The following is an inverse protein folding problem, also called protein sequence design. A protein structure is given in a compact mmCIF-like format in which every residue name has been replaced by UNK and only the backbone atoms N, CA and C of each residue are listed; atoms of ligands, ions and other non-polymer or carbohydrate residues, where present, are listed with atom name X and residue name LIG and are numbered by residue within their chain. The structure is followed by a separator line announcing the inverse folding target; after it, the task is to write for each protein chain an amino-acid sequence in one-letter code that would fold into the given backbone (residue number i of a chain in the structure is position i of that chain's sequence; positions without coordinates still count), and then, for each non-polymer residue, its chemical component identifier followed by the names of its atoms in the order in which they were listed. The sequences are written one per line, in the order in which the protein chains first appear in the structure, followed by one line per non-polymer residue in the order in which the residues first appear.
data_IF_051006537537
#
_entry.id   IF_051006537537
#
_cell.length_a   1.000
_cell.length_b   1.000
_cell.length_c   1.000
_cell.angle_alpha   90.00
_cell.angle_beta   90.00
_cell.angle_gamma   90.00
#
_symmetry.space_group_name_H-M   'P 1'
#
loop_
_entity.id
_entity.type
_entity.pdbx_description
1 polymer ?
#
# COMPACT_ATOMS: atom_id res chain seq x y z
N UNK A 1 6.33 26.88 9.81
CA UNK A 1 5.88 25.80 9.07
C UNK A 1 7.10 25.22 8.50
N UNK A 2 8.18 24.47 8.97
CA UNK A 2 9.91 24.40 8.32
C UNK A 2 9.54 23.39 6.87
N UNK A 3 10.62 23.44 6.39
CA UNK A 3 10.50 22.85 4.78
C UNK A 3 10.17 21.23 4.75
N UNK A 4 10.56 20.74 6.33
CA UNK A 4 10.79 19.31 6.47
C UNK A 4 8.81 19.22 6.66
N UNK A 5 8.54 19.75 6.95
CA UNK A 5 6.76 20.07 7.30
C UNK A 5 6.36 19.77 5.90
N UNK A 6 6.49 20.70 5.08
CA UNK A 6 5.42 21.07 3.86
C UNK A 6 6.26 19.56 2.90
N UNK A 7 7.52 19.09 3.49
CA UNK A 7 7.68 17.86 2.57
C UNK A 7 6.55 16.74 2.89
N UNK A 8 6.71 16.75 4.07
CA UNK A 8 5.78 15.68 4.83
C UNK A 8 4.51 15.87 4.77
N UNK A 9 3.74 16.78 4.48
CA UNK A 9 2.00 17.37 3.86
C UNK A 9 2.49 16.98 2.72
N UNK A 10 3.32 17.51 1.54
CA UNK A 10 2.89 16.55 0.39
C UNK A 10 3.34 15.21 0.49
N UNK A 11 4.44 14.59 0.81
CA UNK A 11 3.62 12.72 0.97
C UNK A 11 2.82 12.39 1.24
N UNK A 12 2.32 13.03 2.30
CA UNK A 12 0.77 12.33 2.75
C UNK A 12 -0.32 12.72 1.96
N UNK A 13 -0.26 13.75 1.44
CA UNK A 13 -1.57 13.99 0.50
C UNK A 13 -1.20 13.53 -0.52
N UNK A 14 0.04 12.99 -1.05
CA UNK A 14 -0.23 12.01 -2.36
C UNK A 14 -0.28 10.86 -2.24
N UNK A 15 0.16 10.16 -0.99
CA UNK A 15 -0.69 8.88 -0.13
C UNK A 15 -1.71 8.83 -0.16
N UNK A 16 -2.81 9.99 -0.07
CA UNK A 16 -4.05 9.99 0.60
C UNK A 16 -4.47 9.92 -0.72
N UNK A 17 -3.95 10.69 -1.88
CA UNK A 17 -4.82 10.56 -3.30
C UNK A 17 -4.78 9.11 -3.99
N UNK A 18 -3.59 8.57 -3.44
CA UNK A 18 -3.25 6.99 -4.17
C UNK A 18 -4.55 6.09 -3.31
N UNK A 19 -4.44 6.31 -2.28
CA UNK A 19 -5.66 5.32 -1.21
C UNK A 19 -6.86 5.51 -1.56
N UNK A 20 -7.46 6.95 -2.14
CA UNK A 20 -8.97 7.32 -2.44
C UNK A 20 -9.06 6.93 -4.09
N UNK A 21 -8.10 6.68 -4.81
CA UNK A 21 -7.91 6.67 -6.24
C UNK A 21 -8.07 4.91 -6.22
N UNK A 22 -7.08 4.00 -5.37
CA UNK A 22 -7.33 2.66 -5.28
C UNK A 22 -8.43 2.59 -4.75
N UNK A 23 -9.56 3.05 -3.56
CA UNK A 23 -10.61 2.79 -3.50
C UNK A 23 -11.91 3.08 -4.34
N UNK A 24 -11.88 3.65 -4.89
CA UNK A 24 -12.89 4.48 -6.30
C UNK A 24 -12.45 3.38 -7.01
N UNK A 25 -11.56 2.90 -7.41
CA UNK A 25 -11.38 1.76 -8.21
C UNK A 25 -11.69 0.44 -7.88
N UNK A 26 -11.42 0.29 -6.68
CA UNK A 26 -12.00 -0.93 -6.23
C UNK A 26 -13.33 -1.27 -5.92
N UNK A 27 -14.31 -0.21 -5.86
CA UNK A 27 -15.27 -0.14 -5.99
C UNK A 27 -16.17 -0.57 -7.06
N UNK A 28 -15.11 0.66 -8.01
CA UNK A 28 -15.52 0.40 -9.70
C UNK A 28 -15.40 -1.07 -10.73
N UNK A 29 -14.81 -2.11 -9.83
CA UNK A 29 -14.12 -2.88 -10.62
C UNK A 29 -15.17 -3.57 -11.15
N UNK A 30 -15.13 -4.30 -11.83
CA UNK A 30 -16.49 -5.45 -12.56
C UNK A 30 -16.37 -6.84 -11.55
N UNK A 31 -14.86 -6.96 -12.03
CA UNK A 31 -14.55 -8.32 -11.20
C UNK A 31 -13.86 -8.80 -9.59
N UNK A 32 -13.95 -9.40 -9.72
CA UNK A 32 -12.73 -9.64 -8.06
C UNK A 32 -11.50 -9.81 -8.07
N UNK A 33 -11.58 -10.44 -9.86
CA UNK A 33 -9.32 -11.00 -10.16
C UNK A 33 -8.94 -9.17 -10.38
N UNK A 34 -9.86 -8.53 -10.85
CA UNK A 34 -9.39 -7.00 -11.34
C UNK A 34 -9.85 -6.55 -9.93
N UNK A 35 -10.30 -6.42 -8.79
CA UNK A 35 -9.94 -5.87 -7.79
C UNK A 35 -8.92 -6.53 -6.73
N UNK A 36 -8.40 -7.95 -6.57
CA UNK A 36 -7.15 -8.06 -6.66
C UNK A 36 -5.97 -7.05 -7.15
N UNK A 37 -6.05 -6.99 -8.35
CA UNK A 37 -5.20 -6.93 -9.08
C UNK A 37 -4.44 -4.86 -8.81
N UNK A 38 -5.98 -4.24 -8.56
CA UNK A 38 -5.88 -3.01 -8.77
C UNK A 38 -5.20 -2.15 -7.24
N UNK A 39 -5.25 -3.60 -5.95
CA UNK A 39 -4.68 -3.51 -5.06
C UNK A 39 -3.35 -2.70 -4.74
N UNK A 40 -2.39 -2.80 -6.17
CA UNK A 40 -0.82 -2.65 -5.93
C UNK A 40 -0.56 -1.47 -5.85
N UNK A 41 -1.27 -0.09 -5.74
CA UNK A 41 -1.11 1.22 -5.80
C UNK A 41 -0.77 1.76 -4.14
N UNK A 42 -2.12 0.96 -3.47
CA UNK A 42 -1.91 1.09 -1.91
C UNK A 42 -0.52 0.32 -0.99
N UNK A 43 -0.41 -1.02 -1.36
CA UNK A 43 1.15 -1.71 -1.11
C UNK A 43 1.97 -1.08 -1.43
N UNK A 44 2.54 -1.15 -2.71
CA UNK A 44 3.47 -0.26 -3.24
C UNK A 44 3.70 0.83 -3.21
N UNK A 45 2.89 1.82 -3.15
CA UNK A 45 3.17 3.16 -3.30
C UNK A 45 2.87 3.79 -2.12
N UNK A 46 1.26 3.82 -1.96
CA UNK A 46 0.63 4.98 -0.79
C UNK A 46 1.65 4.55 0.83
N UNK A 47 1.81 2.80 0.99
CA UNK A 47 2.07 2.66 1.98
C UNK A 47 3.84 2.94 2.47
N UNK A 48 4.30 2.83 1.28
CA UNK A 48 5.87 3.29 1.77
C UNK A 48 5.95 4.84 1.69
N UNK A 49 5.21 5.47 0.98
CA UNK A 49 5.40 7.37 1.08
C UNK A 49 4.92 7.40 2.08
N UNK A 50 4.04 6.48 3.00
CA UNK A 50 3.41 6.80 4.20
C UNK A 50 4.79 6.75 5.55
N UNK A 51 5.34 5.62 5.28
CA UNK A 51 6.45 5.34 6.25
C UNK A 51 7.67 6.78 6.24
N UNK A 52 7.82 6.73 4.56
CA UNK A 52 9.07 7.74 4.58
C UNK A 52 8.29 8.74 5.50
N UNK A 53 7.37 9.16 4.94
CA UNK A 53 6.64 10.92 5.85
C UNK A 53 7.18 10.39 7.13
N UNK A 54 6.70 9.53 7.67
CA UNK A 54 6.56 9.19 9.12
C UNK A 54 8.58 9.77 9.86
N UNK A 55 8.98 8.69 9.51
CA UNK A 55 10.49 9.33 9.44
C UNK A 55 10.93 10.06 9.44
N UNK A 56 10.91 11.20 8.28
CA UNK A 56 10.97 12.60 8.17
C UNK A 56 10.46 13.49 8.91
N UNK A 57 9.30 13.08 10.05
CA UNK A 57 8.83 13.80 10.68
C UNK A 57 9.23 13.24 11.80
N UNK A 58 9.55 12.14 12.27
CA UNK A 58 10.58 12.08 13.51
C UNK A 58 12.09 12.23 13.95
N UNK A 59 12.52 12.09 12.59
CA UNK A 59 13.80 12.66 12.90
C UNK A 59 14.15 14.17 12.71
N UNK A 60 13.02 15.15 12.88
CA UNK A 60 12.58 16.31 12.91
C UNK A 60 12.30 16.58 14.37
N UNK A 61 11.90 15.71 14.79
CA UNK A 61 10.91 16.23 16.45
C UNK A 61 11.99 15.34 17.16
N UNK A 62 12.76 14.20 17.00
CA UNK A 62 13.36 13.53 17.79
C UNK A 62 14.79 13.54 17.70
N UNK A 63 15.63 13.92 16.80
CA UNK A 63 16.58 13.30 15.95
C UNK A 63 16.57 11.87 15.41
N UNK A 64 17.51 11.69 14.66
CA UNK A 64 17.83 10.00 13.97
C UNK A 64 17.82 8.62 15.00
N UNK A 65 16.54 8.39 15.11
CA UNK A 65 16.78 7.04 15.32
C UNK A 65 16.71 5.72 14.96
N UNK A 66 17.68 5.01 15.09
CA UNK A 66 18.11 3.50 13.66
C UNK A 66 17.08 2.61 14.12
N UNK A 67 16.39 2.24 15.67
CA UNK A 67 15.12 2.01 15.81
C UNK A 67 14.47 2.08 14.69
N UNK A 68 13.73 3.09 14.69
CA UNK A 68 12.49 3.45 13.84
C UNK A 68 12.86 3.29 12.59
N UNK A 69 14.34 3.37 11.72
CA UNK A 69 14.88 3.58 10.64
C UNK A 69 14.58 1.60 9.87
N UNK A 70 15.02 0.93 11.61
CA UNK A 70 14.83 -0.68 10.62
C UNK A 70 13.82 -1.04 11.06
N UNK A 71 12.69 -0.50 11.39
CA UNK A 71 11.08 -0.96 11.55
C UNK A 71 10.83 -0.32 10.28
N UNK A 72 11.14 0.31 9.74
CA UNK A 72 10.49 1.41 8.68
C UNK A 72 10.84 -0.02 7.52
N UNK A 73 11.76 -0.28 7.15
CA UNK A 73 12.33 -1.17 6.08
C UNK A 73 11.78 -2.28 6.48
N UNK A 74 12.01 -2.86 7.39
CA UNK A 74 11.21 -4.21 7.54
C UNK A 74 9.37 -4.48 7.56
N UNK A 75 8.97 -2.77 8.32
CA UNK A 75 7.48 -2.72 7.77
C UNK A 75 7.37 -2.41 6.39
N UNK A 76 7.74 -1.68 5.47
CA UNK A 76 7.51 -1.89 3.55
C UNK A 76 8.26 -3.17 2.74
N UNK A 77 9.02 -4.08 3.64
CA UNK A 77 9.58 -5.41 3.25
C UNK A 77 8.48 -6.55 3.43
N UNK A 78 8.02 -6.47 4.60
CA UNK A 78 6.48 -6.81 5.25
C UNK A 78 5.23 -6.61 4.54
N UNK A 79 5.21 -5.91 4.24
CA UNK A 79 3.88 -5.55 3.79
C UNK A 79 3.94 -5.88 1.68
N UNK A 80 4.95 -6.06 1.75
CA UNK A 80 5.38 -6.30 -0.70
C UNK A 80 5.29 -7.59 0.04
N UNK A 81 5.93 -8.31 1.20
CA UNK A 81 6.15 -10.11 1.15
C UNK A 81 4.39 -10.54 1.08
N UNK A 82 3.80 -9.86 2.10
CA UNK A 82 2.64 -10.12 2.05
C UNK A 82 1.75 -9.79 1.39
N UNK A 83 1.79 -9.09 0.86
CA UNK A 83 0.95 -8.75 -0.27
C UNK A 83 0.76 -9.22 -1.38
N UNK A 84 2.34 -9.56 -2.07
CA UNK A 84 2.53 -10.70 -3.02
C UNK A 84 1.87 -12.45 -2.57
N UNK A 85 1.95 -12.66 -1.35
CA UNK A 85 1.69 -13.85 -1.53
C UNK A 85 -0.31 -14.04 -1.26
N UNK A 86 -0.55 -13.11 -0.52
CA UNK A 86 -1.54 -12.69 -0.67
C UNK A 86 -3.10 -12.46 -1.49
N UNK A 87 -1.96 -11.59 -3.22
CA UNK A 87 -3.06 -11.77 -4.04
C UNK A 87 -2.40 -12.92 -4.84
N UNK A 88 -1.65 -13.69 -4.75
CA UNK A 88 -1.20 -14.98 -5.46
C UNK A 88 -2.56 -15.75 -4.93
N UNK A 89 -2.59 -16.14 -3.43
CA UNK A 89 -3.53 -17.25 -2.71
C UNK A 89 -4.80 -16.91 -3.67
N UNK A 90 -5.53 -15.77 -3.33
CA UNK A 90 -6.64 -14.93 -3.60
C UNK A 90 -6.65 -15.19 -5.27
N UNK A 91 -5.83 -14.87 -6.00
CA UNK A 91 -5.93 -15.25 -7.43
C UNK A 91 -5.61 -16.59 -7.66
N UNK A 92 -5.51 -17.55 -6.68
CA UNK A 92 -6.08 -18.81 -7.58
C UNK A 92 -7.71 -19.35 -7.21
N UNK A 93 -7.69 -19.02 -5.87
CA UNK A 93 -9.00 -19.38 -4.99
C UNK A 93 -9.92 -18.81 -6.24
N UNK A 94 -9.64 -17.22 -6.53
CA UNK A 94 -10.92 -17.10 -7.52
C UNK A 94 -10.80 -17.59 -8.92
N UNK A 95 -10.01 -18.60 -9.45
CA UNK A 95 -9.54 -19.35 -10.65
C UNK A 95 -10.71 -20.63 -10.51
N UNK A 96 -10.30 -20.74 -9.52
CA UNK A 96 -11.12 -22.41 -9.09
C UNK A 96 -12.75 -22.53 -8.91
N UNK A 97 -13.02 -20.97 -8.85
CA UNK A 97 -14.73 -20.66 -9.10
C UNK A 97 -15.26 -20.33 -9.80
N UNK A 98 -14.47 -19.65 -10.96
CA UNK A 98 -14.71 -19.20 -12.31
C UNK A 98 -14.69 -20.29 -13.52
N UNK A 99 -14.09 -21.63 -12.70
CA UNK A 99 -14.05 -22.43 -14.03
C UNK A 99 -15.28 -23.58 -13.59
N UNK A 100 -15.65 -23.29 -12.30
CA UNK A 100 -16.96 -24.53 -11.91
C UNK A 100 -18.50 -23.65 -12.35
N UNK A 101 -18.45 -22.26 -12.29
CA UNK A 101 -19.59 -21.81 -12.45
C UNK A 101 -19.78 -22.07 -14.51
N UNK A 102 -18.86 -21.76 -15.20
CA UNK A 102 -18.89 -22.05 -16.56
C UNK A 102 -19.30 -23.37 -17.16
N UNK A 103 -19.40 -24.46 -15.72
CA UNK A 103 -19.67 -25.98 -16.49
C UNK A 103 -21.18 -26.12 -15.85
N UNK A 104 -21.79 -25.25 -15.42
CA UNK A 104 -23.80 -25.75 -14.87
C UNK A 104 -24.26 -24.64 -15.97
#
# INVERSE_FOLDING_TARGET
MTIAEIIVAVLVVLATICVVATTILQLRAPDALTRVNVLGPLIVIAFPILIVAKLIHSWTTTGFDLNDFIRAVLAIAAVWIVGSVASFVMGRSLYGVTVSDKTN
#
